data_IF_165204212414
#
_entry.id   IF_165204212414
#
_cell.length_a   1.000
_cell.length_b   1.000
_cell.length_c   1.000
_cell.angle_alpha   90.00
_cell.angle_beta   90.00
_cell.angle_gamma   90.00
#
_symmetry.space_group_name_H-M   'P 1'
#
loop_
_entity.id
_entity.type
_entity.pdbx_description
1 polymer ?
#
# COMPACT_ATOMS: atom_id res chain seq x y z
N UNK A 1 -44.43 29.81 -21.09
CA UNK A 1 -43.52 31.04 -20.65
C UNK A 1 -43.02 31.00 -19.11
N UNK A 2 -42.41 30.20 -19.10
CA UNK A 2 -41.45 30.89 -17.75
C UNK A 2 -39.99 31.33 -18.20
N UNK A 3 -39.84 32.57 -17.85
CA UNK A 3 -38.35 33.45 -17.94
C UNK A 3 -37.65 33.01 -16.53
N UNK A 4 -36.86 32.54 -16.81
CA UNK A 4 -35.57 32.44 -15.71
C UNK A 4 -34.70 33.39 -16.02
N UNK A 5 -34.35 34.44 -14.90
CA UNK A 5 -33.55 35.48 -15.10
C UNK A 5 -32.17 35.31 -14.44
N UNK A 6 -31.05 35.04 -14.93
CA UNK A 6 -29.90 35.17 -14.46
C UNK A 6 -29.79 35.89 -13.05
N UNK A 7 -28.78 35.91 -12.08
CA UNK A 7 -28.29 36.90 -11.26
C UNK A 7 -26.58 37.84 -11.52
N UNK A 8 -26.67 38.57 -11.02
CA UNK A 8 -25.36 39.17 -11.86
C UNK A 8 -24.04 39.24 -10.94
N UNK A 9 -22.95 39.69 -11.83
CA UNK A 9 -21.35 39.08 -11.53
C UNK A 9 -21.81 40.17 -10.59
N UNK A 10 -20.09 39.25 -9.28
CA UNK A 10 -19.57 39.75 -8.68
C UNK A 10 -18.50 40.45 -8.89
N UNK A 11 -18.25 41.70 -8.55
CA UNK A 11 -16.71 42.35 -8.82
C UNK A 11 -15.78 42.36 -7.73
N UNK A 12 -14.11 41.93 -8.23
CA UNK A 12 -12.83 41.71 -7.68
C UNK A 12 -12.80 42.62 -6.19
N UNK A 13 -12.96 41.98 -5.32
CA UNK A 13 -12.17 43.38 -3.93
C UNK A 13 -10.64 42.82 -4.17
N UNK A 14 -10.10 44.21 -4.08
CA UNK A 14 -7.89 44.80 -4.07
C UNK A 14 -8.03 44.53 -2.27
N UNK A 15 -7.39 44.11 -1.85
CA UNK A 15 -6.68 44.16 -0.64
C UNK A 15 -5.20 44.14 -0.75
N UNK A 16 -4.48 45.10 -0.11
CA UNK A 16 -3.49 45.63 0.20
C UNK A 16 -2.13 44.73 1.19
N UNK A 17 -0.63 44.96 1.05
CA UNK A 17 -0.51 44.91 2.51
C UNK A 17 0.37 43.67 2.35
N UNK A 18 1.81 43.28 2.60
CA UNK A 18 2.88 44.13 3.41
C UNK A 18 3.93 43.71 2.96
N UNK A 19 5.25 44.39 3.02
CA UNK A 19 6.63 44.81 3.37
C UNK A 19 7.52 43.82 3.46
N UNK A 20 8.36 43.57 2.18
CA UNK A 20 9.52 43.30 2.01
C UNK A 20 10.64 43.69 2.94
N UNK A 21 11.35 43.00 3.13
CA UNK A 21 12.30 43.00 4.08
C UNK A 21 14.09 43.09 3.83
N UNK A 22 14.86 43.80 4.93
CA UNK A 22 16.10 44.33 4.27
C UNK A 22 16.96 43.42 3.23
N UNK A 23 17.87 44.15 2.44
CA UNK A 23 19.17 43.49 1.63
C UNK A 23 20.38 43.29 2.97
N UNK A 24 20.92 42.26 2.34
CA UNK A 24 22.30 42.35 2.72
C UNK A 24 23.52 43.23 2.40
N UNK A 25 24.07 43.31 3.48
CA UNK A 25 25.80 43.53 3.23
C UNK A 25 26.83 43.32 4.64
N UNK A 26 27.86 42.37 3.96
CA UNK A 26 29.01 42.47 4.94
C UNK A 26 29.51 43.59 5.58
N UNK A 27 30.03 43.51 6.75
CA UNK A 27 31.70 43.70 7.19
C UNK A 27 32.17 43.04 8.30
N UNK A 28 33.15 43.10 8.82
CA UNK A 28 34.50 42.87 9.81
C UNK A 28 34.68 42.26 10.56
N UNK A 29 35.21 41.11 10.90
CA UNK A 29 36.70 40.92 11.75
C UNK A 29 36.06 40.98 13.52
N UNK A 30 36.61 40.07 14.16
CA UNK A 30 37.10 39.82 15.47
C UNK A 30 37.82 38.35 15.30
N UNK A 31 39.56 38.46 15.41
CA UNK A 31 39.89 37.33 16.16
C UNK A 31 39.75 37.13 17.53
N UNK A 32 39.57 36.23 18.07
CA UNK A 32 40.02 35.68 19.38
C UNK A 32 40.13 34.22 19.68
N UNK A 33 41.69 34.46 20.04
CA UNK A 33 41.95 32.80 20.60
C UNK A 33 41.56 32.78 21.83
N UNK A 34 40.24 31.21 21.94
CA UNK A 34 40.20 30.52 22.76
C UNK A 34 40.01 29.15 22.58
N UNK A 35 40.68 28.50 23.44
CA UNK A 35 41.57 26.93 23.44
C UNK A 35 40.18 26.14 23.66
N UNK A 36 39.01 25.37 23.09
CA UNK A 36 38.47 24.67 23.07
C UNK A 36 38.94 23.12 23.89
N UNK A 37 38.24 23.60 25.36
CA UNK A 37 38.26 22.60 26.04
C UNK A 37 37.53 21.12 25.35
N UNK A 38 38.24 20.10 25.14
CA UNK A 38 37.59 18.77 24.76
C UNK A 38 36.22 18.62 25.68
N UNK A 39 35.25 19.03 25.32
CA UNK A 39 33.86 18.41 26.07
C UNK A 39 33.52 16.96 25.13
N UNK A 40 33.88 15.71 25.32
CA UNK A 40 33.35 14.88 25.09
C UNK A 40 31.86 14.99 25.09
N UNK A 41 31.33 15.28 23.85
CA UNK A 41 29.83 15.23 23.62
C UNK A 41 29.36 13.54 23.93
N UNK A 42 28.84 13.05 24.65
CA UNK A 42 28.38 11.79 24.40
C UNK A 42 27.45 11.63 23.06
N UNK A 43 28.55 11.11 21.98
CA UNK A 43 27.57 10.49 20.74
C UNK A 43 26.19 9.85 21.37
N UNK A 44 25.36 10.78 20.95
CA UNK A 44 23.90 9.95 21.43
C UNK A 44 23.68 8.60 20.43
N UNK A 45 24.70 7.54 20.91
CA UNK A 45 24.05 6.27 20.27
C UNK A 45 22.32 6.29 20.79
N UNK A 46 21.21 6.60 19.99
CA UNK A 46 20.30 5.92 20.33
C UNK A 46 20.53 4.43 20.64
N UNK A 47 20.02 4.53 21.75
CA UNK A 47 19.69 3.20 22.51
C UNK A 47 18.76 2.44 22.03
N UNK A 48 18.96 1.72 20.93
CA UNK A 48 17.93 0.99 20.31
C UNK A 48 17.49 0.12 21.37
N UNK A 49 16.24 0.32 21.70
CA UNK A 49 15.57 -0.29 22.96
C UNK A 49 15.14 -1.81 22.66
N UNK A 50 15.61 -2.52 23.00
CA UNK A 50 15.09 -3.91 23.02
C UNK A 50 13.68 -4.12 22.84
N UNK A 51 13.24 -4.91 21.48
CA UNK A 51 11.76 -4.97 21.09
C UNK A 51 11.27 -6.00 22.74
N UNK A 52 10.26 -5.48 22.97
CA UNK A 52 9.11 -6.35 24.72
C UNK A 52 8.57 -7.49 24.21
N UNK A 53 9.24 -8.07 24.98
CA UNK A 53 8.92 -9.65 24.62
C UNK A 53 6.92 -9.60 24.25
N UNK A 54 6.67 -10.37 23.15
CA UNK A 54 5.47 -10.43 22.94
C UNK A 54 4.88 -11.95 22.48
N UNK A 55 3.23 -12.54 22.66
CA UNK A 55 2.99 -13.96 22.44
C UNK A 55 3.49 -14.17 21.23
N UNK A 56 3.69 -14.92 20.43
CA UNK A 56 4.21 -15.99 19.78
C UNK A 56 2.61 -15.61 18.64
N UNK A 57 1.96 -15.88 18.79
CA UNK A 57 0.24 -15.42 18.25
C UNK A 57 -0.45 -13.95 18.12
N UNK A 58 0.36 -13.38 19.17
CA UNK A 58 -0.27 -11.87 18.79
C UNK A 58 0.46 -10.75 18.15
N UNK A 59 0.03 -9.86 17.26
CA UNK A 59 0.59 -8.36 17.61
C UNK A 59 0.46 -7.57 18.26
N UNK A 60 1.54 -6.69 18.97
CA UNK A 60 1.26 -5.35 19.64
C UNK A 60 1.50 -4.35 19.40
N UNK A 61 0.63 -3.15 18.90
CA UNK A 61 1.05 -2.29 18.49
C UNK A 61 1.17 -1.24 19.49
N UNK A 62 2.06 0.23 19.21
CA UNK A 62 2.31 1.25 20.19
C UNK A 62 2.11 2.33 19.56
N UNK A 63 1.30 3.51 20.29
CA UNK A 63 1.03 4.57 19.54
C UNK A 63 2.32 5.82 19.67
N UNK A 64 3.61 5.03 19.86
CA UNK A 64 5.00 5.76 19.61
C UNK A 64 6.02 5.02 18.79
N UNK A 65 7.27 5.60 18.61
CA UNK A 65 8.20 4.55 17.68
C UNK A 65 8.79 4.07 18.89
N UNK A 66 9.80 2.57 18.50
CA UNK A 66 10.55 1.92 19.33
C UNK A 66 9.81 1.48 20.99
N UNK A 67 8.57 1.04 20.53
CA UNK A 67 7.65 0.21 21.07
C UNK A 67 7.51 0.85 22.63
N UNK A 68 7.27 2.13 22.36
CA UNK A 68 6.73 3.03 23.59
C UNK A 68 5.15 3.79 23.14
N UNK A 69 4.59 4.14 24.46
CA UNK A 69 3.59 4.43 24.94
C UNK A 69 2.63 3.67 25.04
N UNK A 70 1.28 3.72 24.79
CA UNK A 70 0.43 2.90 25.22
C UNK A 70 0.07 1.84 23.99
N UNK A 71 0.26 0.65 24.74
CA UNK A 71 0.45 -0.60 23.94
C UNK A 71 -1.09 -1.58 23.38
N UNK A 72 -0.95 -2.22 22.50
CA UNK A 72 -2.78 -2.63 21.79
C UNK A 72 -2.29 -3.86 20.84
N UNK A 73 -2.73 -4.84 22.31
CA UNK A 73 -2.57 -6.68 21.20
C UNK A 73 -3.45 -6.93 20.64
N UNK A 74 -3.33 -7.31 19.31
CA UNK A 74 -4.12 -8.19 18.79
C UNK A 74 -3.95 -9.29 18.34
N UNK A 75 -5.03 -10.64 18.62
CA UNK A 75 -4.24 -12.11 18.34
C UNK A 75 -4.69 -12.73 17.01
N UNK A 76 -4.16 -13.26 16.40
CA UNK A 76 -4.23 -14.07 14.71
C UNK A 76 -5.82 -14.27 14.94
N UNK A 77 -6.45 -13.87 13.77
CA UNK A 77 -7.50 -13.90 13.59
C UNK A 77 -8.56 -12.58 13.62
N UNK A 78 -7.66 -11.51 14.37
CA UNK A 78 -8.12 -10.27 14.26
C UNK A 78 -7.94 -9.65 12.91
N UNK A 79 -9.32 -8.80 12.57
CA UNK A 79 -9.11 -8.12 11.43
C UNK A 79 -9.84 -6.37 11.85
N UNK A 80 -8.89 -5.51 11.96
CA UNK A 80 -9.18 -4.50 12.39
C UNK A 80 -9.22 -3.01 11.54
N UNK A 81 -10.30 -2.41 11.22
CA UNK A 81 -10.68 -1.22 10.89
C UNK A 81 -10.27 -0.01 12.39
N UNK A 82 -8.91 0.68 11.87
CA UNK A 82 -8.44 1.56 13.55
C UNK A 82 -9.89 2.67 13.67
N UNK A 83 -10.22 2.63 14.95
CA UNK A 83 -11.47 3.65 15.22
C UNK A 83 -10.14 5.14 14.89
N UNK A 84 -11.23 5.84 14.50
CA UNK A 84 -10.89 7.14 14.22
C UNK A 84 -9.83 7.74 14.80
N UNK A 85 -10.43 7.90 16.38
CA UNK A 85 -9.58 7.81 17.62
C UNK A 85 -8.18 6.94 18.05
N UNK A 86 -7.58 6.52 17.02
CA UNK A 86 -6.30 5.29 17.20
C UNK A 86 -5.63 5.67 15.86
N UNK A 87 -6.57 5.84 14.17
CA UNK A 87 -5.88 5.98 13.29
C UNK A 87 -5.09 7.10 13.02
N UNK A 88 -4.08 6.72 12.44
CA UNK A 88 -2.41 7.19 12.11
C UNK A 88 -1.99 7.28 13.34
N UNK A 89 -2.33 6.88 14.81
CA UNK A 89 -1.30 6.73 15.92
C UNK A 89 -0.45 5.87 16.19
N UNK A 90 -0.68 4.48 15.36
CA UNK A 90 0.04 3.12 15.45
C UNK A 90 1.48 3.97 14.75
N UNK A 91 2.94 3.74 15.87
CA UNK A 91 4.31 4.22 14.54
C UNK A 91 5.35 2.95 15.14
N UNK A 92 4.88 2.17 15.75
CA UNK A 92 5.55 0.76 16.04
C UNK A 92 4.71 -0.52 16.11
N UNK A 93 5.29 -1.66 15.48
CA UNK A 93 4.46 -3.12 15.96
C UNK A 93 5.68 -3.80 16.44
N UNK A 94 5.12 -4.79 17.63
CA UNK A 94 6.04 -6.10 17.31
C UNK A 94 5.26 -7.13 17.60
N UNK A 95 5.06 -7.99 16.24
CA UNK A 95 4.64 -8.85 15.89
C UNK A 95 5.66 -10.80 16.30
N UNK A 96 4.43 -11.17 17.09
CA UNK A 96 5.07 -12.74 17.24
C UNK A 96 5.11 -13.72 16.47
N UNK A 97 6.04 -14.51 16.57
CA UNK A 97 6.65 -15.44 16.07
C UNK A 97 5.91 -16.33 14.51
N UNK A 98 4.69 -16.76 15.28
CA UNK A 98 3.65 -17.44 14.76
C UNK A 98 2.71 -16.61 14.37
N UNK A 99 2.61 -15.72 14.14
CA UNK A 99 1.83 -14.48 13.41
C UNK A 99 2.35 -13.51 12.67
N UNK A 100 1.67 -12.78 11.55
CA UNK A 100 2.02 -11.32 10.73
C UNK A 100 1.06 -10.88 10.66
N UNK A 101 1.16 -9.42 10.33
CA UNK A 101 0.29 -8.53 10.00
C UNK A 101 0.51 -8.03 8.62
N UNK A 102 -0.80 -8.20 8.25
CA UNK A 102 -1.17 -7.61 6.93
C UNK A 102 -1.81 -5.98 6.89
N UNK A 103 -1.17 -5.05 6.73
CA UNK A 103 -1.81 -3.84 7.14
C UNK A 103 -1.76 -2.92 5.98
N UNK A 104 -2.97 -2.12 5.90
CA UNK A 104 -3.58 -1.07 4.32
C UNK A 104 -3.62 0.50 5.15
N UNK A 105 -2.99 1.27 4.11
CA UNK A 105 -3.17 2.34 4.90
C UNK A 105 -4.36 3.09 4.63
N UNK A 106 -5.61 2.74 3.81
CA UNK A 106 -7.04 3.09 4.13
C UNK A 106 -7.88 2.19 4.12
N UNK A 107 -8.99 2.56 4.67
CA UNK A 107 -9.97 2.02 5.51
C UNK A 107 -10.82 1.27 4.29
N UNK A 108 -10.64 0.92 3.05
CA UNK A 108 -10.78 0.21 2.14
C UNK A 108 -10.49 -0.54 1.60
N UNK A 109 -9.18 -0.48 2.41
CA UNK A 109 -8.06 -1.67 1.47
C UNK A 109 -7.43 -0.97 0.34
N UNK A 110 -7.72 -0.11 0.52
CA UNK A 110 -6.79 0.84 -1.09
C UNK A 110 -5.62 1.84 -0.25
N UNK A 111 -4.64 1.82 -1.07
CA UNK A 111 -3.31 2.80 -0.99
C UNK A 111 -2.23 1.88 -0.54
N UNK A 112 -0.83 2.05 -0.15
CA UNK A 112 0.07 1.73 0.58
C UNK A 112 -0.57 -0.02 1.33
N UNK A 113 0.01 -1.20 0.94
CA UNK A 113 0.39 -2.51 2.12
C UNK A 113 1.52 -2.44 2.32
N UNK A 114 1.40 -3.10 3.78
CA UNK A 114 2.78 -3.77 4.29
C UNK A 114 2.64 -4.93 5.09
N UNK A 115 3.69 -5.81 4.78
CA UNK A 115 3.24 -6.80 5.54
C UNK A 115 4.58 -6.81 6.94
N UNK A 116 4.08 -6.98 7.88
CA UNK A 116 5.02 -6.74 9.11
C UNK A 116 5.42 -8.20 10.04
N UNK A 117 6.38 -8.41 10.45
CA UNK A 117 6.66 -9.75 10.52
C UNK A 117 7.80 -9.68 12.11
N UNK A 118 7.95 -10.04 13.24
CA UNK A 118 8.59 -9.49 14.24
C UNK A 118 8.95 -8.17 14.78
N UNK A 119 9.83 -7.42 14.96
CA UNK A 119 9.86 -6.02 15.52
C UNK A 119 10.03 -5.02 14.32
N UNK A 120 8.59 -4.15 14.26
CA UNK A 120 9.03 -2.98 13.44
C UNK A 120 9.31 -1.73 14.29
N UNK A 121 10.03 -1.36 14.55
CA UNK A 121 10.17 -0.02 15.78
C UNK A 121 9.58 1.18 15.14
N UNK A 122 9.72 1.46 13.70
CA UNK A 122 8.71 2.83 12.86
C UNK A 122 7.92 1.73 12.10
N UNK A 123 7.20 2.42 11.67
CA UNK A 123 5.94 1.78 10.81
C UNK A 123 5.78 3.14 9.65
N UNK A 124 5.89 4.61 10.01
CA UNK A 124 5.74 5.78 9.49
C UNK A 124 5.75 5.52 7.91
N UNK A 125 6.31 4.98 7.38
CA UNK A 125 6.66 4.56 6.19
C UNK A 125 5.61 4.09 5.30
N UNK A 126 4.10 3.27 6.00
CA UNK A 126 2.75 3.08 5.54
C UNK A 126 2.03 4.62 5.37
N UNK A 127 2.39 5.84 5.28
CA UNK A 127 1.95 6.96 5.29
C UNK A 127 0.58 6.93 6.09
N UNK A 128 -0.28 6.06 7.32
CA UNK A 128 -1.21 6.62 7.67
C UNK A 128 -1.96 5.24 7.96
N UNK A 129 -1.97 4.32 8.92
CA UNK A 129 -2.44 2.95 9.41
C UNK A 129 -4.17 2.79 9.26
N UNK A 130 -4.93 2.52 8.76
CA UNK A 130 -6.50 2.57 9.21
C UNK A 130 -6.66 1.21 8.56
N UNK A 131 -6.14 0.05 8.66
CA UNK A 131 -6.73 -1.16 8.80
C UNK A 131 -5.25 -2.45 8.67
N UNK A 132 -5.55 -3.46 9.13
CA UNK A 132 -4.76 -4.56 9.34
C UNK A 132 -5.62 -5.69 9.89
N UNK A 133 -4.75 -6.70 9.37
CA UNK A 133 -5.32 -8.05 9.59
C UNK A 133 -4.27 -8.80 10.20
N UNK A 134 -4.00 -9.32 11.40
CA UNK A 134 -3.32 -10.67 12.01
C UNK A 134 -3.67 -11.85 11.66
N UNK A 135 -2.53 -12.57 11.18
CA UNK A 135 -2.74 -13.77 10.43
C UNK A 135 -1.65 -14.86 11.09
N UNK A 136 -1.93 -16.21 10.74
CA UNK A 136 -0.92 -16.79 10.80
C UNK A 136 0.45 -16.75 9.87
N UNK A 137 1.58 -16.89 10.54
CA UNK A 137 2.97 -16.52 10.07
C UNK A 137 2.80 -16.93 8.70
N UNK A 138 2.62 -17.92 8.64
CA UNK A 138 2.65 -18.98 6.62
C UNK A 138 1.79 -17.91 5.78
N UNK A 139 0.53 -17.85 6.28
CA UNK A 139 -0.17 -17.39 5.36
C UNK A 139 0.46 -16.23 4.51
N UNK A 140 -0.18 -16.16 2.92
CA UNK A 140 0.16 -15.29 2.07
C UNK A 140 -0.34 -13.88 2.18
N UNK A 141 -0.20 -13.06 1.98
CA UNK A 141 -0.78 -11.65 1.00
C UNK A 141 -0.53 -12.02 -0.43
N UNK A 142 -1.15 -12.15 -0.87
CA UNK A 142 -1.03 -11.89 -2.79
C UNK A 142 -1.15 -10.85 -2.95
N UNK A 143 -0.26 -10.65 -3.86
CA UNK A 143 -0.08 -9.08 -4.52
C UNK A 143 0.50 -8.57 -5.77
N UNK A 144 0.19 -7.96 -6.82
CA UNK A 144 0.12 -7.62 -8.09
C UNK A 144 0.82 -6.14 -8.57
N UNK A 145 1.85 -6.44 -9.64
CA UNK A 145 2.31 -5.11 -10.31
C UNK A 145 1.41 -5.31 -12.07
N UNK A 146 1.05 -4.29 -12.59
CA UNK A 146 0.34 -4.37 -14.09
C UNK A 146 1.28 -3.19 -14.69
N UNK A 147 2.05 -4.26 -15.43
CA UNK A 147 2.69 -3.57 -16.82
C UNK A 147 1.94 -3.67 -18.18
N UNK A 148 1.99 -2.95 -19.09
CA UNK A 148 1.64 -3.06 -20.48
C UNK A 148 3.03 -3.44 -21.14
N UNK A 149 3.11 -3.80 -22.34
CA UNK A 149 3.86 -4.30 -23.49
C UNK A 149 3.28 -4.15 -24.88
N UNK A 150 2.77 -3.79 -24.90
CA UNK A 150 1.55 -3.20 -26.20
C UNK A 150 1.76 -1.63 -26.82
N UNK A 151 2.56 -1.12 -25.89
CA UNK A 151 3.05 0.27 -26.37
C UNK A 151 2.28 1.51 -26.01
N UNK A 152 1.17 0.95 -25.05
CA UNK A 152 0.07 2.33 -24.72
C UNK A 152 1.10 3.15 -23.65
N UNK A 153 0.40 4.36 -23.72
CA UNK A 153 1.16 5.59 -22.63
C UNK A 153 0.88 4.57 -20.96
N UNK A 154 1.43 5.45 -20.02
CA UNK A 154 1.16 5.20 -18.36
C UNK A 154 0.19 5.14 -18.23
N UNK A 155 -0.67 4.40 -17.15
CA UNK A 155 -1.89 4.54 -17.14
C UNK A 155 -2.82 4.42 -17.64
N UNK A 156 -2.77 4.22 -19.34
CA UNK A 156 -3.86 3.86 -20.28
C UNK A 156 -4.62 2.40 -19.99
N UNK A 157 -4.16 1.30 -19.29
CA UNK A 157 -5.10 0.37 -19.27
C UNK A 157 -5.09 0.17 -17.75
N UNK A 158 -5.98 -0.39 -17.46
CA UNK A 158 -6.45 -1.11 -16.08
C UNK A 158 -6.57 -2.62 -15.72
N UNK A 159 -6.33 -2.67 -14.73
CA UNK A 159 -7.20 -4.72 -14.16
C UNK A 159 -7.83 -3.87 -12.85
N UNK A 160 -8.68 -4.12 -12.90
CA UNK A 160 -10.20 -4.03 -11.95
C UNK A 160 -9.97 -5.66 -11.24
N UNK A 161 -9.34 -5.67 -9.53
CA UNK A 161 -9.23 -7.00 -9.00
C UNK A 161 -10.89 -7.39 -8.28
N UNK A 162 -11.42 -8.19 -8.38
CA UNK A 162 -12.78 -8.42 -7.15
C UNK A 162 -12.58 -9.21 -6.26
N UNK A 163 -11.20 -8.64 -5.31
CA UNK A 163 -11.22 -9.93 -4.51
C UNK A 163 -12.05 -9.86 -2.81
N UNK A 164 -12.34 -11.23 -3.21
CA UNK A 164 -13.70 -11.31 -1.74
C UNK A 164 -13.30 -10.80 -0.24
N UNK A 165 -11.93 -11.38 -0.39
CA UNK A 165 -11.52 -10.84 1.32
C UNK A 165 -10.53 -9.52 1.74
N UNK A 166 -10.19 -9.12 0.05
CA UNK A 166 -9.16 -7.26 0.44
C UNK A 166 -9.73 -6.58 -0.39
N UNK A 167 -11.11 -6.82 -0.95
CA UNK A 167 -12.02 -5.94 -1.10
C UNK A 167 -11.68 -5.73 -2.83
N UNK A 168 -12.27 -4.48 -3.36
CA UNK A 168 -11.96 -4.29 -5.58
C UNK A 168 -10.88 -3.24 -5.56
N UNK A 169 -10.19 -3.64 -5.96
CA UNK A 169 -8.76 -3.07 -6.03
C UNK A 169 -8.53 -2.74 -7.96
N UNK A 170 -7.91 -1.70 -8.09
CA UNK A 170 -7.73 -1.40 -9.36
C UNK A 170 -6.58 -0.87 -9.99
N UNK A 171 -6.00 -1.55 -10.48
CA UNK A 171 -4.02 -1.20 -10.67
C UNK A 171 -3.87 -0.80 -11.96
N UNK A 172 -3.29 0.24 -12.13
CA UNK A 172 -2.98 0.87 -13.69
C UNK A 172 -1.54 0.31 -14.40
N UNK A 173 -1.66 0.28 -15.43
CA UNK A 173 -0.32 -0.12 -16.10
C UNK A 173 0.43 0.57 -16.26
N UNK A 174 1.67 0.33 -15.82
CA UNK A 174 2.95 0.98 -15.66
C UNK A 174 2.96 2.58 -14.55
N UNK A 175 2.54 1.99 -13.50
CA UNK A 175 2.39 2.74 -12.45
C UNK A 175 3.94 3.81 -12.33
N UNK A 176 3.75 4.77 -12.24
CA UNK A 176 5.60 5.39 -11.53
C UNK A 176 5.31 6.11 -9.87
N UNK A 177 5.61 5.54 -8.90
CA UNK A 177 6.43 4.31 -8.73
C UNK A 177 5.57 3.31 -8.77
N UNK A 178 6.22 2.31 -9.55
CA UNK A 178 5.27 0.51 -9.60
C UNK A 178 4.86 -0.18 -8.28
N UNK A 179 4.00 0.28 -7.49
CA UNK A 179 3.80 -0.35 -6.41
C UNK A 179 3.30 -1.86 -6.36
N UNK A 180 3.46 -2.50 -5.49
CA UNK A 180 2.53 -4.02 -5.35
C UNK A 180 1.14 -3.67 -4.72
N UNK A 181 0.22 -4.35 -5.19
CA UNK A 181 -1.10 -4.45 -4.65
C UNK A 181 -1.49 -4.79 -4.25
N UNK A 182 -2.24 -5.42 -2.98
CA UNK A 182 -2.55 -6.55 -2.31
C UNK A 182 -3.98 -6.69 -2.99
N UNK A 183 -4.35 -8.34 -3.51
CA UNK A 183 -5.36 -8.55 -4.46
C UNK A 183 -6.05 -10.01 -3.75
N UNK A 184 -5.75 -10.43 -2.55
CA UNK A 184 -5.79 -11.49 -2.01
C UNK A 184 -5.00 -12.12 -0.78
N UNK A 185 -5.45 -12.58 0.16
CA UNK A 185 -4.73 -13.24 1.57
C UNK A 185 -5.50 -14.82 1.24
N UNK A 186 -3.83 -15.98 1.33
CA UNK A 186 -4.47 -17.51 1.35
C UNK A 186 -3.52 -18.15 2.29
N UNK A 187 -4.31 -18.12 3.33
CA UNK A 187 -3.47 -19.45 4.27
C UNK A 187 -2.84 -20.43 3.68
N UNK A 188 -2.15 -20.91 4.68
CA UNK A 188 -1.40 -21.93 3.95
C UNK A 188 -2.27 -23.60 4.36
N UNK A 189 -2.46 -24.13 2.84
CA UNK A 189 -3.56 -25.14 2.94
C UNK A 189 -4.55 -24.69 2.53
N UNK A 190 -4.48 -23.50 2.47
CA UNK A 190 -6.00 -22.86 2.16
C UNK A 190 -7.15 -22.94 0.96
N UNK A 191 -8.69 -23.06 0.88
CA UNK A 191 -8.86 -23.68 -0.20
C UNK A 191 -8.75 -22.82 -1.67
N UNK A 192 -8.70 -23.47 -3.04
CA UNK A 192 -8.44 -22.24 -3.90
C UNK A 192 -9.05 -20.96 -4.20
N UNK A 193 -8.70 -19.94 -4.31
CA UNK A 193 -9.95 -18.79 -4.40
C UNK A 193 -9.96 -18.41 -5.92
N UNK A 194 -11.06 -18.00 -6.31
CA UNK A 194 -11.03 -17.46 -7.63
C UNK A 194 -11.56 -16.27 -7.85
N UNK A 195 -11.19 -15.39 -7.88
CA UNK A 195 -11.03 -13.91 -7.97
C UNK A 195 -11.49 -13.07 -9.68
N UNK A 196 -12.55 -12.75 -9.64
CA UNK A 196 -12.84 -12.18 -11.06
C UNK A 196 -11.83 -10.79 -11.62
N UNK A 197 -11.59 -10.60 -12.91
CA UNK A 197 -10.74 -9.57 -13.18
C UNK A 197 -11.46 -9.02 -14.76
N UNK A 198 -11.06 -7.38 -14.77
CA UNK A 198 -11.55 -6.51 -15.70
C UNK A 198 -10.70 -5.79 -16.25
N UNK A 199 -10.11 -6.09 -17.57
CA UNK A 199 -9.40 -5.50 -18.05
C UNK A 199 -10.20 -4.72 -19.13
N UNK A 200 -9.47 -3.31 -18.80
CA UNK A 200 -10.15 -2.01 -20.20
C UNK A 200 -9.04 -0.74 -20.01
N UNK A 201 -9.79 -0.61 -21.19
CA UNK A 201 -8.80 0.59 -22.03
C UNK A 201 -8.96 1.75 -21.10
N UNK A 202 -8.22 2.59 -20.28
CA UNK A 202 -9.36 3.83 -19.64
C UNK A 202 -9.66 5.06 -20.56
N UNK A 203 -8.57 5.00 -21.40
CA UNK A 203 -8.27 5.81 -22.63
C UNK A 203 -9.73 5.88 -23.45
N UNK A 204 -10.64 4.50 -24.17
CA UNK A 204 -11.22 4.80 -25.10
C UNK A 204 -12.79 3.94 -23.97
N UNK A 205 -12.42 3.88 -22.77
CA UNK A 205 -13.44 2.93 -21.76
C UNK A 205 -14.25 1.03 -22.02
N UNK A 206 -13.31 1.38 -23.43
CA UNK A 206 -13.49 -0.19 -23.81
C UNK A 206 -12.75 -1.33 -22.84
N UNK A 207 -13.94 -2.35 -22.20
CA UNK A 207 -13.05 -3.80 -22.04
C UNK A 207 -12.50 -4.34 -22.70
N UNK A 208 -11.08 -4.86 -22.45
CA UNK A 208 -10.51 -5.83 -23.51
C UNK A 208 -10.52 -6.95 -23.16
N UNK A 209 -11.35 -7.71 -21.89
CA UNK A 209 -11.65 -8.91 -21.57
C UNK A 209 -11.97 -8.84 -19.75
N UNK A 210 -12.89 -9.81 -19.69
CA UNK A 210 -13.46 -10.04 -18.65
C UNK A 210 -13.12 -11.55 -17.94
N UNK A 211 -12.71 -11.83 -17.19
CA UNK A 211 -12.85 -13.57 -16.96
C UNK A 211 -11.90 -13.41 -15.24
N UNK A 212 -11.64 -14.71 -14.78
CA UNK A 212 -10.90 -15.08 -13.25
C UNK A 212 -9.73 -15.45 -13.64
N UNK A 213 -8.97 -15.05 -12.21
CA UNK A 213 -7.93 -15.58 -11.73
C UNK A 213 -7.80 -16.88 -10.50
N UNK A 214 -7.85 -17.96 -10.89
CA UNK A 214 -7.86 -19.05 -10.24
C UNK A 214 -6.40 -18.96 -8.93
N UNK A 215 -6.17 -19.01 -7.75
CA UNK A 215 -4.85 -19.15 -6.61
C UNK A 215 -5.20 -20.25 -6.04
N UNK A 216 -3.86 -21.13 -6.09
CA UNK A 216 -3.98 -22.19 -5.71
C UNK A 216 -2.99 -22.15 -4.28
N UNK A 217 -2.89 -23.03 -3.40
CA UNK A 217 -1.99 -23.13 -2.69
C UNK A 217 -1.15 -24.59 -2.93
N UNK A 218 0.43 -24.74 -2.90
CA UNK A 218 0.98 -25.49 -3.64
C UNK A 218 2.38 -25.70 -2.14
N UNK A 219 1.80 -27.04 -1.65
CA UNK A 219 2.26 -27.84 -0.71
C UNK A 219 3.89 -28.05 -0.89
N UNK A 220 4.38 -28.04 -2.19
CA UNK A 220 5.38 -28.43 -2.32
C UNK A 220 6.59 -27.10 -1.95
N UNK A 221 6.26 -25.96 -2.38
CA UNK A 221 7.13 -24.93 -2.62
C UNK A 221 6.58 -24.28 -1.53
N UNK A 222 5.51 -24.25 -0.53
CA UNK A 222 4.67 -23.55 -0.30
C UNK A 222 4.12 -22.06 -0.25
N UNK A 223 3.89 -21.72 -1.02
CA UNK A 223 3.64 -20.86 -2.10
C UNK A 223 2.49 -20.98 -3.11
N UNK A 224 1.84 -19.77 -3.11
CA UNK A 224 0.66 -19.52 -3.95
C UNK A 224 0.68 -19.47 -5.78
N UNK A 225 0.49 -20.33 -6.27
CA UNK A 225 0.05 -20.49 -7.96
C UNK A 225 -1.30 -19.52 -8.33
N UNK A 226 -0.90 -19.37 -9.57
CA UNK A 226 -2.20 -18.91 -10.53
C UNK A 226 -2.53 -19.95 -11.37
N UNK A 227 -3.36 -20.66 -11.14
CA UNK A 227 -4.00 -21.47 -12.12
C UNK A 227 -4.64 -21.17 -13.24
N UNK A 228 -3.49 -21.39 -14.77
CA UNK A 228 -4.19 -20.84 -15.84
C UNK A 228 -5.34 -21.49 -16.31
N UNK A 229 -6.16 -21.41 -16.75
CA UNK A 229 -7.37 -21.54 -16.99
C UNK A 229 -8.36 -21.17 -18.23
N UNK A 230 -8.93 -21.53 -18.64
CA UNK A 230 -10.08 -21.18 -20.29
C UNK A 230 -10.69 -19.49 -19.31
N UNK A 231 -11.18 -19.09 -18.23
CA UNK A 231 -11.36 -17.77 -17.96
C UNK A 231 -9.88 -16.84 -17.73
N UNK A 232 -8.86 -17.39 -17.47
CA UNK A 232 -7.69 -16.52 -17.45
C UNK A 232 -7.87 -15.17 -18.52
N UNK A 233 -7.92 -14.32 -18.53
CA UNK A 233 -7.57 -13.19 -19.63
C UNK A 233 -6.39 -13.70 -20.89
N UNK A 234 -6.92 -14.40 -21.89
CA UNK A 234 -5.81 -14.20 -23.19
C UNK A 234 -4.75 -12.93 -23.31
N UNK A 235 -5.27 -11.57 -22.91
CA UNK A 235 -4.20 -10.86 -23.24
C UNK A 235 -3.73 -10.63 -22.43
N UNK A 236 -3.29 -10.99 -21.13
CA UNK A 236 -2.68 -11.37 -19.96
C UNK A 236 -1.37 -12.18 -19.80
N UNK A 237 -0.58 -11.74 -19.18
CA UNK A 237 0.48 -13.04 -18.89
C UNK A 237 0.90 -12.89 -17.54
N UNK A 238 1.39 -13.68 -16.39
CA UNK A 238 1.73 -13.90 -15.24
C UNK A 238 3.03 -14.27 -15.22
N UNK A 239 3.66 -13.27 -14.31
CA UNK A 239 5.39 -14.23 -13.97
C UNK A 239 5.23 -13.70 -12.50
N UNK A 240 5.63 -15.08 -11.61
CA UNK A 240 5.93 -15.21 -10.27
C UNK A 240 7.73 -14.71 -10.06
N UNK A 241 7.20 -13.24 -9.34
CA UNK A 241 8.19 -13.10 -8.50
C UNK A 241 8.60 -13.32 -7.20
N UNK A 242 7.46 -13.55 -6.50
CA UNK A 242 8.02 -14.50 -5.20
C UNK A 242 7.08 -15.77 -4.75
N UNK A 243 6.74 -16.05 -3.46
CA UNK A 243 5.99 -16.70 -2.80
C UNK A 243 4.55 -16.59 -3.09
N UNK A 244 3.96 -15.15 -3.66
CA UNK A 244 3.09 -15.00 -3.67
C UNK A 244 2.76 -13.52 -4.25
N UNK A 245 3.40 -12.96 -4.62
CA UNK A 245 3.63 -11.90 -6.00
C UNK A 245 3.99 -12.56 -7.24
N UNK A 246 2.80 -11.28 -7.94
CA UNK A 246 2.95 -11.64 -9.52
C UNK A 246 3.22 -10.12 -10.47
N UNK A 247 3.81 -10.22 -11.28
CA UNK A 247 4.03 -9.56 -12.00
C UNK A 247 3.23 -9.88 -13.33
N UNK A 248 1.69 -8.90 -13.42
CA UNK A 248 0.71 -9.14 -14.35
C UNK A 248 1.48 -8.17 -15.81
N UNK A 249 1.65 -8.77 -16.96
CA UNK A 249 1.59 -7.84 -18.20
C UNK A 249 0.82 -7.83 -19.07
N UNK A 250 0.06 -7.32 -19.23
CA UNK A 250 -0.65 -6.77 -20.93
C UNK A 250 -0.01 -7.47 -22.11
N UNK A 251 0.07 -7.72 -22.78
CA UNK A 251 0.62 -8.83 -24.21
C UNK A 251 -0.33 -8.32 -25.35
N UNK A 252 -1.00 -8.91 -25.46
CA UNK A 252 -2.46 -7.99 -26.39
C UNK A 252 -3.23 -7.18 -26.02
N UNK A 253 -3.62 -6.48 -27.10
CA UNK A 253 -4.37 -5.03 -26.54
C UNK A 253 -5.86 -4.74 -27.20
N UNK A 254 -6.03 -6.26 -28.32
CA UNK A 254 -7.36 -6.35 -28.97
C UNK A 254 -8.18 -6.79 -28.01
N UNK A 255 -9.31 -6.19 -27.78
CA UNK A 255 -10.63 -6.83 -27.25
C UNK A 255 -10.96 -7.82 -27.54
N UNK A 256 -11.14 -9.14 -26.80
CA UNK A 256 -11.77 -10.39 -26.96
C UNK A 256 -12.88 -10.29 -27.75
N UNK A 257 -13.28 -10.67 -29.30
CA UNK A 257 -14.27 -11.12 -29.77
C UNK A 257 -15.24 -11.45 -28.64
N UNK A 258 -16.79 -11.13 -28.18
CA UNK A 258 -17.51 -12.01 -27.55
C UNK A 258 -18.18 -12.72 -29.07
N UNK A 259 -18.04 -14.16 -28.72
CA UNK A 259 -18.59 -14.77 -29.70
C UNK A 259 -19.49 -15.62 -28.81
N UNK A 260 -20.86 -14.96 -29.12
CA UNK A 260 -21.81 -15.22 -28.66
C UNK A 260 -22.56 -16.75 -29.22
N UNK A 261 -22.01 -17.76 -28.24
CA UNK A 261 -22.83 -18.69 -28.59
C UNK A 261 -23.93 -19.18 -28.23
#
# INVERSE_FOLDING_TARGET
>A
MYKESCPPRLKPLTTSSSTQYLNHHLTSLNNFNTTPTQTTSPNPTQLIKMAPHVDPSTAKFYVKKQFEGDEYPYSIGADVSVPGSLNDKFLSVNVGTNAKVIAWQHYNESGKYREWEGPNPDISDIGGLSRFKVVEHNTRAISFQFKDSTGGTPLQYSIKIDARDVGTVLIKSNEDPLEWHLVGILPAGGPPVTTGVFLRDEKTGVYLSVGSIYFQWNEKTNEVDIVESEAFPPQLKNERKGPSAFEITLVDNKPQSLIWT
#
